data_IF_265860958479
#
_entry.id   IF_265860958479
#
_cell.length_a   1.000
_cell.length_b   1.000
_cell.length_c   1.000
_cell.angle_alpha   90.00
_cell.angle_beta   90.00
_cell.angle_gamma   90.00
#
_symmetry.space_group_name_H-M   'P 1'
#
loop_
_entity.id
_entity.type
_entity.pdbx_description
1 polymer ?
#
# COMPACT_ATOMS: atom_id res chain seq x y z
N UNK A 1 -7.26 16.47 -10.78
CA UNK A 1 -7.00 15.67 -9.54
C UNK A 1 -5.52 14.37 -9.72
N UNK A 2 -4.37 14.77 -9.70
CA UNK A 2 -3.10 13.69 -9.26
C UNK A 2 -2.82 13.05 -8.52
N UNK A 3 -2.78 11.85 -8.76
CA UNK A 3 -3.17 10.53 -8.02
C UNK A 3 -2.11 9.79 -8.07
N UNK A 4 -1.02 9.74 -6.68
CA UNK A 4 -0.01 8.46 -6.55
C UNK A 4 -0.90 7.26 -6.21
N UNK A 5 -0.81 6.05 -7.03
CA UNK A 5 -0.54 4.59 -6.02
C UNK A 5 0.37 4.05 -5.89
N UNK A 6 0.49 3.49 -4.87
CA UNK A 6 1.00 2.72 -4.23
C UNK A 6 1.06 1.04 -4.57
N UNK A 7 1.50 1.07 -5.61
CA UNK A 7 1.42 -0.54 -6.25
C UNK A 7 2.60 -1.38 -5.72
N UNK A 8 1.87 -2.86 -4.77
CA UNK A 8 2.85 -3.62 -4.36
C UNK A 8 3.06 -4.64 -5.08
N UNK A 9 1.72 -5.31 -6.66
CA UNK A 9 1.83 -6.12 -7.28
C UNK A 9 0.96 -6.77 -6.67
N UNK A 10 0.11 -6.92 -5.72
CA UNK A 10 -0.65 -7.52 -5.48
C UNK A 10 -1.93 -7.51 -5.63
N UNK A 11 -3.09 -8.66 -5.76
CA UNK A 11 -4.68 -8.54 -6.54
C UNK A 11 -4.89 -6.91 -5.87
N UNK A 12 -4.89 -6.25 -4.49
CA UNK A 12 -5.92 -5.22 -3.95
C UNK A 12 -5.06 -4.35 -4.41
N UNK A 13 -3.67 -3.60 -4.59
CA UNK A 13 -3.23 -2.55 -5.37
C UNK A 13 -3.46 -2.61 -6.62
N UNK A 14 -3.32 -3.52 -7.05
CA UNK A 14 -3.81 -3.93 -9.09
C UNK A 14 -5.18 -3.83 -9.16
N UNK A 15 -6.35 -3.69 -8.26
CA UNK A 15 -7.78 -3.59 -8.15
C UNK A 15 -7.80 -2.07 -8.30
N UNK A 16 -7.23 -1.28 -7.32
CA UNK A 16 -7.07 0.41 -7.08
C UNK A 16 -6.53 0.91 -8.27
N UNK A 17 -5.81 0.68 -9.39
CA UNK A 17 -5.17 0.94 -10.28
C UNK A 17 -6.49 0.81 -11.54
N UNK A 18 -6.89 -0.35 -11.78
CA UNK A 18 -8.14 -0.43 -12.14
C UNK A 18 -9.20 0.22 -12.26
N UNK A 19 -9.59 0.36 -10.82
CA UNK A 19 -11.16 1.03 -10.61
C UNK A 19 -10.81 2.65 -10.75
N UNK A 20 -9.74 3.30 -10.79
CA UNK A 20 -9.20 4.91 -11.23
C UNK A 20 -9.13 4.82 -12.66
N UNK A 21 -8.49 3.72 -13.48
CA UNK A 21 -8.26 3.75 -14.66
C UNK A 21 -9.95 3.83 -15.52
N UNK A 22 -11.13 2.94 -14.79
CA UNK A 22 -12.32 3.11 -15.36
C UNK A 22 -13.04 4.22 -15.23
N UNK A 23 -12.79 4.85 -13.52
CA UNK A 23 -12.93 6.49 -13.91
C UNK A 23 -12.76 7.71 -14.33
N UNK A 24 -11.52 7.17 -15.55
CA UNK A 24 -10.47 7.85 -16.12
C UNK A 24 -9.91 8.71 -15.60
N UNK A 25 -9.35 8.07 -14.69
CA UNK A 25 -7.44 8.82 -14.36
C UNK A 25 -6.27 8.27 -14.71
N UNK A 26 -5.39 8.88 -14.53
CA UNK A 26 -3.95 8.28 -15.42
C UNK A 26 -3.04 8.26 -13.68
N UNK A 27 -3.00 7.51 -12.78
CA UNK A 27 -1.91 7.50 -11.40
C UNK A 27 -0.91 7.38 -12.11
N UNK A 28 0.24 8.03 -11.35
CA UNK A 28 1.56 7.58 -11.49
C UNK A 28 1.26 6.18 -10.31
N UNK A 29 2.44 5.21 -10.58
CA UNK A 29 2.45 4.22 -9.83
C UNK A 29 4.09 4.22 -9.21
N UNK A 30 3.93 3.83 -8.03
CA UNK A 30 4.90 3.59 -6.93
C UNK A 30 4.85 2.70 -6.54
N UNK A 31 6.34 1.88 -6.37
CA UNK A 31 6.59 0.23 -5.91
C UNK A 31 7.76 1.31 -4.69
N UNK A 32 7.37 0.83 -3.71
CA UNK A 32 8.24 1.05 -2.45
C UNK A 32 9.23 -0.08 -2.32
N UNK A 33 10.18 -0.04 -2.31
CA UNK A 33 11.15 -1.13 -2.32
C UNK A 33 12.24 -0.69 -0.62
N UNK A 34 11.81 -1.84 0.19
CA UNK A 34 12.57 -2.41 1.64
C UNK A 34 13.21 -3.38 2.12
N UNK A 35 13.10 -4.06 0.74
CA UNK A 35 14.01 -5.20 1.22
C UNK A 35 15.53 -4.91 0.55
N UNK A 36 16.89 -5.96 1.00
CA UNK A 36 18.11 -5.47 0.72
C UNK A 36 18.54 -6.44 -0.80
N UNK A 37 19.16 -5.74 -1.56
CA UNK A 37 20.12 -6.05 -3.07
C UNK A 37 20.65 -7.19 -2.33
N UNK A 38 21.60 -7.31 -1.08
CA UNK A 38 22.91 -8.16 -0.87
C UNK A 38 22.06 -9.34 -0.25
N UNK A 39 20.86 -9.62 -0.03
CA UNK A 39 20.96 -11.12 0.74
C UNK A 39 21.02 -12.25 -0.57
N UNK A 40 22.04 -13.04 0.25
CA UNK A 40 22.48 -14.92 -0.48
C UNK A 40 21.11 -15.24 -0.41
N UNK A 41 20.01 -15.12 0.09
CA UNK A 41 18.60 -15.39 0.16
C UNK A 41 17.74 -14.81 -0.71
N UNK A 42 17.78 -14.92 -2.09
CA UNK A 42 17.61 -14.29 -3.49
C UNK A 42 15.81 -14.16 -2.86
N UNK A 43 14.90 -13.47 -2.35
CA UNK A 43 13.35 -12.85 -1.99
C UNK A 43 12.92 -12.78 -3.30
N UNK A 44 12.82 -14.24 -3.48
CA UNK A 44 11.68 -14.36 -4.75
C UNK A 44 10.67 -13.68 -4.93
N UNK A 45 9.87 -13.36 -3.75
CA UNK A 45 8.46 -12.45 -3.45
C UNK A 45 8.92 -11.33 -4.17
N UNK A 46 10.05 -10.35 -3.81
CA UNK A 46 10.18 -9.18 -3.98
C UNK A 46 10.52 -9.08 -5.94
N UNK A 47 10.69 -10.13 -6.45
CA UNK A 47 11.07 -9.61 -7.89
C UNK A 47 9.76 -9.84 -8.30
N UNK A 48 8.86 -10.68 -7.90
CA UNK A 48 7.72 -11.57 -8.81
C UNK A 48 6.70 -10.09 -7.95
N UNK A 49 6.80 -9.10 -7.37
CA UNK A 49 5.56 -7.59 -7.20
C UNK A 49 6.36 -7.07 -7.99
N UNK A 50 7.89 -6.94 -8.22
CA UNK A 50 7.88 -6.02 -9.23
C UNK A 50 7.66 -6.41 -10.70
N UNK A 51 7.65 -7.76 -11.06
CA UNK A 51 7.20 -7.96 -12.32
C UNK A 51 6.22 -7.68 -12.60
N UNK A 52 4.95 -8.10 -11.25
CA UNK A 52 3.70 -7.91 -11.59
C UNK A 52 3.04 -6.49 -11.54
N UNK A 53 3.95 -5.83 -10.67
CA UNK A 53 3.66 -4.43 -10.87
C UNK A 53 3.89 -3.68 -12.01
N UNK A 54 4.94 -4.27 -12.44
CA UNK A 54 5.34 -3.64 -14.02
C UNK A 54 4.64 -4.43 -15.22
N UNK A 55 4.09 -5.02 -14.92
CA UNK A 55 2.83 -5.93 -16.13
C UNK A 55 1.54 -5.14 -15.63
N UNK A 56 0.97 -4.68 -14.97
CA UNK A 56 -0.04 -3.77 -14.49
C UNK A 56 0.17 -2.03 -14.92
N UNK A 57 1.42 -1.74 -14.66
CA UNK A 57 1.71 -0.35 -15.39
C UNK A 57 1.86 -0.53 -17.04
N UNK A 58 2.30 -1.54 -17.59
CA UNK A 58 2.39 -1.47 -19.06
C UNK A 58 0.70 -1.82 -19.72
N UNK A 59 0.00 -2.85 -18.85
CA UNK A 59 -1.57 -3.06 -19.12
C UNK A 59 -2.02 -1.42 -19.24
N UNK A 60 -2.03 -0.83 -18.44
CA UNK A 60 -2.78 0.65 -18.79
C UNK A 60 -1.79 2.10 -19.24
N UNK A 61 -0.73 1.64 -19.59
CA UNK A 61 0.10 2.29 -20.46
C UNK A 61 -0.24 3.91 -19.37
N UNK A 62 0.83 3.46 -18.08
CA UNK A 62 1.23 4.11 -16.62
C UNK A 62 2.68 4.21 -16.63
N UNK A 63 3.08 4.90 -15.90
CA UNK A 63 4.41 5.27 -15.99
C UNK A 63 4.43 4.60 -14.21
N UNK A 64 5.17 3.53 -13.59
CA UNK A 64 5.68 2.79 -12.28
C UNK A 64 7.64 3.63 -12.18
N UNK A 65 7.30 3.85 -11.15
CA UNK A 65 8.72 4.01 -10.67
C UNK A 65 8.36 3.82 -9.52
N UNK A 66 10.46 3.04 -8.68
CA UNK A 66 10.77 2.30 -7.49
C UNK A 66 11.00 3.50 -6.72
N UNK A 67 10.72 3.72 -5.67
CA UNK A 67 11.19 4.13 -4.67
C UNK A 67 11.83 3.88 -3.23
N UNK A 68 13.06 3.57 -3.42
CA UNK A 68 13.71 3.32 -2.58
C UNK A 68 14.01 3.36 -1.11
N UNK A 69 13.41 2.74 0.05
CA UNK A 69 13.16 3.61 1.34
C UNK A 69 14.06 2.10 2.21
N UNK A 70 14.48 1.18 1.82
CA UNK A 70 15.39 0.27 2.30
C UNK A 70 15.94 0.83 3.79
N UNK A 71 16.94 1.86 3.61
CA UNK A 71 17.49 2.56 4.70
C UNK A 71 16.38 3.54 5.74
N UNK A 72 15.68 3.74 5.13
CA UNK A 72 14.25 4.94 6.39
C UNK A 72 13.66 3.35 6.89
N UNK A 73 13.41 2.36 6.34
CA UNK A 73 13.11 1.60 6.73
C UNK A 73 13.82 0.70 8.26
N UNK A 74 15.12 0.13 7.38
CA UNK A 74 16.02 -0.51 8.52
C UNK A 74 15.75 0.47 9.56
N UNK A 75 16.24 1.83 9.94
CA UNK A 75 16.41 2.64 10.41
C UNK A 75 15.76 2.99 11.66
N UNK A 76 13.98 3.35 11.14
CA UNK A 76 12.64 3.22 11.66
C UNK A 76 11.84 2.12 12.24
N UNK A 77 11.52 1.64 11.51
CA UNK A 77 10.49 -0.22 11.70
C UNK A 77 11.54 -0.68 12.46
N UNK A 78 12.34 -1.17 11.67
CA UNK A 78 13.21 -2.51 12.09
C UNK A 78 13.79 -2.19 13.38
N UNK A 79 14.70 -1.59 13.36
CA UNK A 79 15.30 -0.99 14.91
C UNK A 79 14.21 -0.54 16.29
N UNK A 80 12.83 0.20 15.87
CA UNK A 80 11.75 0.00 16.49
C UNK A 80 11.29 -1.57 16.78
N UNK A 81 10.96 -1.90 16.20
CA UNK A 81 10.27 -3.88 16.63
C UNK A 81 11.92 -4.32 16.96
N UNK A 82 12.98 -4.17 16.98
CA UNK A 82 14.16 -4.92 18.02
C UNK A 82 14.49 -4.31 19.27
N UNK A 83 14.38 -2.92 19.35
CA UNK A 83 13.75 -2.46 20.26
C UNK A 83 12.91 -2.84 21.32
N UNK A 84 11.51 -3.08 20.59
CA UNK A 84 10.63 -3.90 21.27
C UNK A 84 10.86 -4.77 22.01
N UNK A 85 11.30 -5.51 21.10
CA UNK A 85 11.51 -6.96 21.54
C UNK A 85 12.46 -7.19 22.43
N UNK A 86 13.49 -6.78 22.52
CA UNK A 86 14.13 -6.50 23.76
C UNK A 86 14.02 -5.76 24.91
N UNK A 87 13.01 -5.40 24.94
CA UNK A 87 12.24 -5.00 26.03
C UNK A 87 11.30 -6.03 26.76
N UNK A 88 11.65 -6.55 25.93
CA UNK A 88 10.49 -7.93 26.33
C UNK A 88 8.56 -7.67 25.52
N UNK A 89 8.53 -6.43 24.70
CA UNK A 89 7.63 -6.45 24.01
C UNK A 89 7.07 -6.69 22.93
N UNK A 90 5.54 -6.53 22.88
CA UNK A 90 5.36 -7.26 21.38
C UNK A 90 5.21 -6.41 20.31
N UNK A 91 6.11 -5.79 19.23
CA UNK A 91 5.66 -4.33 18.55
C UNK A 91 4.72 -5.79 16.98
N UNK A 92 4.31 -4.25 16.76
CA UNK A 92 3.51 -4.01 15.65
C UNK A 92 4.46 -3.38 14.02
N UNK A 93 5.21 -3.92 13.54
CA UNK A 93 6.10 -2.96 12.40
C UNK A 93 5.33 -2.71 11.44
N UNK A 94 4.01 -3.34 11.27
CA UNK A 94 3.04 -3.06 10.13
C UNK A 94 2.85 -1.97 10.11
N UNK A 95 1.84 -1.41 11.22
CA UNK A 95 1.61 -0.25 11.88
C UNK A 95 2.75 0.84 11.38
N UNK A 96 3.86 0.98 11.86
CA UNK A 96 4.79 1.62 12.01
C UNK A 96 5.40 1.98 10.51
N UNK A 97 5.45 0.71 9.85
CA UNK A 97 5.53 0.79 8.26
C UNK A 97 4.51 1.85 7.42
N UNK A 98 3.50 1.78 7.95
CA UNK A 98 2.40 2.24 7.36
C UNK A 98 2.53 4.03 7.92
N UNK A 99 3.11 4.08 8.94
CA UNK A 99 2.88 5.64 9.62
C UNK A 99 4.13 6.17 8.67
N UNK A 100 5.24 5.39 9.49
CA UNK A 100 6.42 6.30 8.88
C UNK A 100 7.33 5.89 7.86
N UNK A 101 6.80 4.88 6.87
CA UNK A 101 7.63 4.51 5.28
C UNK A 101 6.56 5.00 4.56
N UNK A 102 5.15 4.38 4.95
CA UNK A 102 4.19 4.33 3.07
C UNK A 102 3.49 5.67 3.52
N UNK A 103 2.93 6.32 4.70
CA UNK A 103 2.49 7.60 4.89
C UNK A 103 3.48 8.79 5.43
N UNK A 104 4.53 8.22 5.66
CA UNK A 104 5.75 9.20 5.86
C UNK A 104 7.08 9.43 4.96
N UNK A 105 7.74 8.68 5.01
CA UNK A 105 9.28 8.73 4.06
C UNK A 105 8.29 8.96 2.64
N UNK A 106 7.43 8.00 1.67
CA UNK A 106 7.41 8.41 0.59
C UNK A 106 6.64 9.65 0.59
N UNK A 107 5.78 10.02 1.11
CA UNK A 107 4.82 11.37 1.41
C UNK A 107 5.63 12.20 1.14
N UNK A 108 6.70 12.48 2.29
CA UNK A 108 8.03 14.07 2.04
C UNK A 108 8.88 13.31 0.87
N UNK A 109 9.18 12.46 0.14
CA UNK A 109 10.21 12.35 -0.97
C UNK A 109 9.26 12.52 -2.66
N UNK A 110 7.88 11.97 -2.17
CA UNK A 110 7.27 11.74 -3.58
C UNK A 110 5.48 12.37 -3.69
N UNK A 111 5.15 12.15 -2.67
CA UNK A 111 3.63 12.16 -2.50
C UNK A 111 3.35 13.80 -1.67
N UNK A 112 4.11 14.19 -1.43
CA UNK A 112 3.77 15.87 -1.84
C UNK A 112 3.60 16.46 -2.97
N UNK A 113 4.08 15.92 -3.81
CA UNK A 113 3.64 16.32 -5.16
C UNK A 113 2.51 15.71 -5.91
N UNK A 114 1.56 15.14 -5.39
CA UNK A 114 0.56 14.55 -5.66
C UNK A 114 -0.88 15.20 -4.38
N UNK A 115 -2.12 15.32 -5.46
CA UNK A 115 -3.24 15.42 -4.63
C UNK A 115 -3.29 14.38 -3.21
N UNK A 116 -3.47 13.18 -3.59
CA UNK A 116 -3.47 12.34 -2.97
C UNK A 116 -2.92 10.69 -2.93
N UNK A 117 -2.89 10.11 -2.51
CA UNK A 117 -2.11 8.58 -2.41
C UNK A 117 -3.00 7.83 -2.17
N UNK A 118 -3.50 7.04 -3.13
CA UNK A 118 -4.33 5.93 -3.17
C UNK A 118 -3.44 4.76 -2.84
N UNK A 119 -4.32 3.53 -2.21
CA UNK A 119 -3.78 2.45 -1.84
C UNK A 119 -4.65 1.16 -1.64
N UNK A 120 -3.95 0.01 -2.03
CA UNK A 120 -4.94 -1.24 -1.59
C UNK A 120 -5.27 -1.81 0.27
N UNK A 121 -5.65 -0.81 0.84
CA UNK A 121 -5.64 -1.01 2.08
C UNK A 121 -7.50 -0.77 2.11
N UNK A 122 -8.08 -2.00 3.33
CA UNK A 122 -9.57 -2.17 3.32
C UNK A 122 -9.90 -0.88 4.46
N UNK A 123 -9.76 0.20 4.15
CA UNK A 123 -10.27 1.40 5.06
C UNK A 123 -11.32 2.59 4.48
N UNK A 124 -12.02 3.48 4.89
CA UNK A 124 -12.28 4.46 4.37
C UNK A 124 -12.09 5.85 4.61
N UNK A 125 -12.11 7.19 3.88
CA UNK A 125 -11.75 8.15 4.54
C UNK A 125 -13.56 8.74 4.17
N UNK A 126 -14.24 9.97 5.77
CA UNK A 126 -15.21 10.64 5.52
C UNK A 126 -15.02 11.89 5.84
N UNK A 127 -15.35 12.87 4.86
CA UNK A 127 -15.67 14.28 4.74
C UNK A 127 -16.71 14.18 5.90
N UNK A 128 -16.09 15.13 7.53
CA UNK A 128 -17.01 15.66 8.25
C UNK A 128 -16.94 16.53 8.95
N UNK A 129 -17.55 17.63 8.80
CA UNK A 129 -17.53 19.13 9.19
C UNK A 129 -16.42 19.65 8.91
N UNK A 130 -16.00 19.37 7.36
CA UNK A 130 -14.69 20.01 7.11
C UNK A 130 -13.64 19.47 7.03
N UNK A 131 -13.48 18.07 8.19
CA UNK A 131 -12.25 17.56 8.33
C UNK A 131 -12.65 15.82 7.73
N UNK A 132 -11.24 15.69 7.46
CA UNK A 132 -10.87 13.57 6.40
C UNK A 132 -10.96 13.17 7.85
N UNK A 133 -12.15 12.34 8.31
CA UNK A 133 -11.58 11.43 9.15
C UNK A 133 -11.33 9.70 8.79
N UNK A 134 -10.87 9.20 8.93
CA UNK A 134 -10.19 7.42 9.04
C UNK A 134 -11.95 6.88 9.22
N UNK A 135 -12.44 6.08 8.37
CA UNK A 135 -13.47 4.95 8.97
C UNK A 135 -13.24 3.55 8.34
N UNK A 136 -13.90 2.67 8.50
CA UNK A 136 -13.64 1.24 8.67
C UNK A 136 -14.36 0.88 7.35
N UNK A 137 -13.99 -0.32 7.12
CA UNK A 137 -14.21 -0.71 5.41
C UNK A 137 -15.46 -1.53 5.94
N UNK A 138 -16.53 -1.49 4.29
CA UNK A 138 -17.69 -2.45 4.34
C UNK A 138 -17.11 -3.92 4.92
N UNK A 139 -15.53 -4.88 4.37
CA UNK A 139 -15.52 -5.91 5.25
C UNK A 139 -15.00 -5.79 6.23
N UNK A 140 -15.80 -6.46 7.12
CA UNK A 140 -15.29 -6.06 8.92
C UNK A 140 -14.38 -7.69 9.14
N UNK A 141 -13.84 -8.31 7.76
CA UNK A 141 -12.71 -9.69 7.76
C UNK A 141 -11.27 -8.78 7.80
N UNK A 142 -11.77 -8.15 6.58
CA UNK A 142 -10.34 -7.60 6.02
C UNK A 142 -9.90 -6.00 6.62
N UNK A 143 -10.69 -6.06 7.16
CA UNK A 143 -10.75 -4.24 7.53
C UNK A 143 -9.07 -4.05 8.21
N UNK A 144 -8.44 -3.01 7.63
CA UNK A 144 -7.33 -2.74 8.12
C UNK A 144 -7.25 -1.26 9.10
N UNK A 145 -8.09 -0.95 9.32
CA UNK A 145 -7.81 0.55 10.23
C UNK A 145 -7.08 0.20 11.16
N UNK A 146 -6.61 -0.88 11.57
CA UNK A 146 -6.12 -0.88 13.24
C UNK A 146 -4.63 -1.36 12.29
N UNK A 147 -4.36 -1.27 11.47
CA UNK A 147 -2.87 -0.84 10.81
C UNK A 147 -2.76 0.11 10.51
N UNK A 148 -3.70 1.16 10.64
CA UNK A 148 -3.64 2.76 10.28
C UNK A 148 -3.58 3.92 11.74
N UNK A 149 -3.71 2.79 12.41
CA UNK A 149 -3.94 3.61 13.86
C UNK A 149 -3.04 4.45 14.86
N UNK A 150 -1.82 4.62 13.97
CA UNK A 150 -0.96 5.72 14.31
C UNK A 150 -0.91 6.48 13.22
N UNK A 151 -1.16 6.70 12.07
CA UNK A 151 -1.21 7.45 11.25
C UNK A 151 -2.18 8.92 11.94
N UNK A 152 -1.14 10.07 11.81
CA UNK A 152 -1.87 11.62 11.98
C UNK A 152 -2.97 12.04 10.99
N UNK A 153 -3.61 13.09 11.41
CA UNK A 153 -4.32 13.84 10.96
C UNK A 153 -4.05 14.04 9.32
N UNK A 154 -2.73 14.66 9.08
CA UNK A 154 -2.34 15.25 7.77
C UNK A 154 -2.40 14.05 6.92
N UNK A 155 -1.63 12.82 7.57
CA UNK A 155 -1.10 11.67 6.59
C UNK A 155 -3.07 11.14 6.22
N UNK A 156 -3.93 11.21 6.70
CA UNK A 156 -5.05 10.62 6.69
C UNK A 156 -5.93 11.47 5.58
N UNK A 157 -5.62 12.83 5.43
CA UNK A 157 -6.13 13.79 4.39
C UNK A 157 -5.64 13.83 3.36
N UNK A 158 -4.41 13.04 2.79
CA UNK A 158 -3.76 12.88 1.95
C UNK A 158 -4.20 11.48 1.43
N UNK A 159 -5.20 10.44 1.75
CA UNK A 159 -5.17 9.58 1.54
C UNK A 159 -6.68 9.02 1.13
N UNK A 160 -6.54 7.71 -0.45
CA UNK A 160 -7.56 7.66 -0.41
C UNK A 160 -7.69 6.22 -0.39
N UNK A 161 -9.00 5.27 -0.42
CA UNK A 161 -8.71 3.84 -0.57
C UNK A 161 -9.94 3.56 -0.83
N UNK A 162 -9.45 3.27 -2.47
CA UNK A 162 -10.62 2.84 -3.25
C UNK A 162 -11.32 1.36 -2.84
N UNK A 163 -10.56 0.27 -2.52
CA UNK A 163 -11.15 -0.59 -1.95
C UNK A 163 -12.48 -0.46 -0.63
N UNK A 164 -12.64 0.67 0.29
CA UNK A 164 -12.45 0.57 0.94
C UNK A 164 -14.07 0.34 1.27
N UNK A 165 -15.42 0.29 0.28
CA UNK A 165 -16.62 -0.04 0.13
C UNK A 165 -16.69 -1.12 -0.64
N UNK A 166 -15.70 -1.91 -0.93
CA UNK A 166 -15.74 -3.43 -0.99
C UNK A 166 -15.57 -4.72 -0.24
N UNK A 167 -16.23 -5.90 -0.82
CA UNK A 167 -16.15 -6.94 -0.31
C UNK A 167 -14.42 -8.02 -0.56
N UNK A 168 -13.58 -8.32 -0.24
CA UNK A 168 -12.78 -9.25 -0.51
C UNK A 168 -12.92 -10.16 -1.88
N UNK A 169 -14.40 -10.72 -1.88
CA UNK A 169 -15.23 -11.25 -2.84
C UNK A 169 -14.92 -10.97 -4.41
N UNK A 170 -15.49 -9.52 -4.18
CA UNK A 170 -15.90 -8.53 -4.88
C UNK A 170 -14.52 -7.98 -5.51
N UNK A 171 -13.65 -7.67 -5.02
CA UNK A 171 -11.93 -7.34 -5.41
C UNK A 171 -11.53 -8.06 -6.11
N UNK A 172 -11.83 -9.77 -5.93
CA UNK A 172 -10.98 -10.75 -6.60
C UNK A 172 -12.28 -10.83 -7.82
N UNK A 173 -13.35 -10.53 -8.35
CA UNK A 173 -14.14 -11.29 -9.16
C UNK A 173 -13.72 -10.03 -9.84
N UNK A 174 -13.31 -8.45 -9.51
CA UNK A 174 -13.03 -7.55 -10.61
C UNK A 174 -11.43 -7.83 -11.12
N UNK A 175 -10.86 -8.13 -10.15
CA UNK A 175 -9.57 -8.79 -10.46
C UNK A 175 -9.63 -9.89 -11.50
N UNK A 176 -10.46 -10.40 -11.56
CA UNK A 176 -10.63 -11.50 -12.51
C UNK A 176 -11.32 -11.52 -14.07
N UNK A 177 -12.39 -10.26 -13.50
CA UNK A 177 -13.38 -10.13 -14.97
C UNK A 177 -12.43 -9.33 -15.58
N UNK A 178 -11.75 -8.03 -15.33
CA UNK A 178 -10.64 -7.14 -15.87
C UNK A 178 -9.45 -8.08 -16.17
N UNK A 179 -9.31 -9.11 -16.06
CA UNK A 179 -7.84 -10.27 -16.26
C UNK A 179 -6.96 -10.03 -15.81
N UNK A 180 -6.60 -9.31 -14.68
CA UNK A 180 -5.82 -8.84 -14.65
C UNK A 180 -4.63 -9.64 -13.99
N UNK A 181 -3.12 -9.70 -14.69
CA UNK A 181 -1.96 -11.21 -14.07
C UNK A 181 -2.34 -11.05 -12.85
N UNK A 182 -2.06 -10.21 -11.32
CA UNK A 182 -2.23 -10.64 -9.99
C UNK A 182 -3.54 -11.07 -9.62
N UNK A 183 -4.53 -11.38 -10.75
CA UNK A 183 -6.22 -11.59 -10.34
C UNK A 183 -5.81 -13.49 -9.18
N UNK A 184 -4.50 -14.32 -9.58
CA UNK A 184 -5.18 -15.33 -8.84
C UNK A 184 -3.85 -15.51 -8.02
N UNK A 185 -2.89 -14.40 -7.75
CA UNK A 185 -2.21 -14.35 -6.57
C UNK A 185 -2.85 -14.21 -5.22
N UNK A 186 -2.00 -15.53 -3.99
CA UNK A 186 -2.30 -15.20 -2.72
C UNK A 186 -2.57 -13.98 -2.15
N UNK A 187 -3.36 -13.70 -1.00
CA UNK A 187 -3.07 -12.88 -0.51
C UNK A 187 -1.56 -12.86 0.13
N UNK A 188 -1.07 -11.65 0.77
CA UNK A 188 -0.11 -11.77 1.37
C UNK A 188 -0.08 -12.20 2.90
N UNK A 189 0.92 -13.02 3.62
CA UNK A 189 0.38 -13.78 5.01
C UNK A 189 1.19 -13.44 5.88
N UNK A 190 2.09 -12.44 5.31
CA UNK A 190 3.38 -12.03 6.39
C UNK A 190 3.14 -10.55 7.02
N UNK A 191 4.41 -10.71 8.17
CA UNK A 191 4.33 -9.30 8.53
C UNK A 191 5.58 -9.00 7.30
N UNK A 192 5.94 -7.53 7.28
CA UNK A 192 6.40 -6.69 6.02
C UNK A 192 7.67 -7.05 5.74
N UNK A 193 8.56 -7.68 6.93
CA UNK A 193 10.08 -8.39 7.02
C UNK A 193 10.19 -9.38 7.11
N UNK A 194 9.32 -10.70 7.33
CA UNK A 194 9.31 -12.12 7.20
C UNK A 194 9.18 -12.61 6.01
#
# INVERSE_FOLDING_TARGET
MNIAVLLSGGVDSSVVVHLLCEQGYRPSLFYIKIGRDDADYMDCSAEEDMEMASAIARRYGLSLEVVDLHREYWDQVAAYAIDKIRRGLTPNPDVMCNKLIKFGCFEQRVGQDFDVTATGHYATTVLRDGKTWLGTAADSVKDQTDFLAQIDYLQVSKLMFPLGRLMKNEVRDIALRAGLPSARRRDSQGICFL
#
